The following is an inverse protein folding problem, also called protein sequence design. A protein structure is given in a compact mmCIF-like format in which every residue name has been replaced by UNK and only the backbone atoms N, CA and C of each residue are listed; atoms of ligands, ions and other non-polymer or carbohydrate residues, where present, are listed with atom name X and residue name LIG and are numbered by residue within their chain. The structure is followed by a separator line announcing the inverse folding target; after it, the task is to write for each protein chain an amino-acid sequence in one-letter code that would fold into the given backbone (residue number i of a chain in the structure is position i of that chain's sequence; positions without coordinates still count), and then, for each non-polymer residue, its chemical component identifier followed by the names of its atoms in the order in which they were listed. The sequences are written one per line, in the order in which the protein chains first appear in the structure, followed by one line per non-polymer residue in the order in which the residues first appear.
data_IF_396359709601
#
_entry.id   IF_396359709601
#
_cell.length_a   1.000
_cell.length_b   1.000
_cell.length_c   1.000
_cell.angle_alpha   90.00
_cell.angle_beta   90.00
_cell.angle_gamma   90.00
#
_symmetry.space_group_name_H-M   'P 1'
#
loop_
_entity.id
_entity.type
_entity.pdbx_description
1 polymer ?
#
# COMPACT_ATOMS: atom_id res chain seq x y z
N UNK A 1 -13.24 68.82 -28.62
CA UNK A 1 -12.54 68.31 -27.54
C UNK A 1 -12.55 67.41 -27.19
N UNK A 2 -12.68 66.03 -27.59
CA UNK A 2 -13.32 64.81 -27.09
C UNK A 2 -12.46 64.10 -25.99
N UNK A 3 -12.64 63.58 -25.40
CA UNK A 3 -12.22 63.22 -23.93
C UNK A 3 -12.20 61.40 -23.56
N UNK A 4 -11.26 60.92 -24.65
CA UNK A 4 -11.47 59.70 -24.73
C UNK A 4 -10.55 59.02 -23.17
N UNK A 5 -11.91 58.20 -22.77
CA UNK A 5 -11.90 57.80 -21.19
C UNK A 5 -11.14 55.69 -21.26
N UNK A 6 -9.80 55.74 -21.43
CA UNK A 6 -9.32 54.16 -21.29
C UNK A 6 -10.09 53.62 -20.41
N UNK A 7 -10.47 52.61 -20.81
CA UNK A 7 -10.87 51.51 -19.73
C UNK A 7 -9.71 50.33 -19.86
N UNK A 8 -9.17 50.32 -18.72
CA UNK A 8 -7.65 49.54 -18.14
C UNK A 8 -8.47 48.22 -17.98
N UNK A 9 -9.24 47.31 -18.87
CA UNK A 9 -9.53 45.94 -18.43
C UNK A 9 -8.57 45.13 -17.56
N UNK A 10 -8.51 45.02 -16.45
CA UNK A 10 -7.11 44.04 -15.99
C UNK A 10 -7.54 42.46 -16.33
N UNK A 11 -7.19 41.91 -16.99
CA UNK A 11 -7.45 40.74 -17.42
C UNK A 11 -6.50 39.54 -16.40
N UNK A 12 -7.15 39.35 -15.30
CA UNK A 12 -6.40 38.47 -14.14
C UNK A 12 -6.60 37.07 -15.13
N UNK A 13 -4.99 36.88 -15.37
CA UNK A 13 -4.59 35.58 -15.98
C UNK A 13 -4.75 34.78 -14.83
N UNK A 14 -5.37 33.17 -14.52
CA UNK A 14 -5.40 32.11 -13.64
C UNK A 14 -4.66 31.50 -14.03
N UNK A 15 -3.21 31.54 -13.54
CA UNK A 15 -2.41 30.41 -14.37
C UNK A 15 -3.28 28.96 -13.35
N UNK A 16 -2.82 28.15 -14.31
CA UNK A 16 -3.48 26.90 -13.28
C UNK A 16 -2.19 26.67 -12.76
N UNK A 17 -2.59 26.43 -11.24
CA UNK A 17 -2.19 26.00 -9.86
C UNK A 17 -1.55 24.40 -10.70
N UNK A 18 -0.06 24.13 -10.79
CA UNK A 18 -0.14 22.68 -11.11
C UNK A 18 -0.46 21.72 -10.02
N UNK A 19 -1.57 20.78 -10.34
CA UNK A 19 -2.12 20.60 -9.10
C UNK A 19 -0.96 19.02 -9.15
N UNK A 20 -0.45 18.67 -7.56
CA UNK A 20 0.25 17.92 -7.48
C UNK A 20 0.02 16.45 -7.79
N UNK A 21 0.70 15.74 -8.58
CA UNK A 21 -0.14 14.74 -9.05
C UNK A 21 -0.16 13.42 -7.44
N UNK A 22 -1.80 12.86 -7.52
CA UNK A 22 -1.48 11.42 -6.29
C UNK A 22 -0.67 10.62 -7.30
N UNK A 23 0.28 10.12 -6.10
CA UNK A 23 0.88 8.63 -6.63
C UNK A 23 0.44 7.67 -5.82
N UNK A 24 -0.25 6.54 -6.51
CA UNK A 24 -0.95 5.79 -5.35
C UNK A 24 0.96 4.33 -5.51
N UNK A 25 0.70 4.00 -3.93
CA UNK A 25 1.92 3.53 -3.34
C UNK A 25 1.49 1.47 -3.68
N UNK A 26 0.15 1.40 -3.22
CA UNK A 26 -0.02 0.25 -2.59
C UNK A 26 -1.37 0.01 -2.44
N UNK A 27 -2.11 -0.74 -1.71
CA UNK A 27 -3.82 -0.71 -1.68
C UNK A 27 -4.17 0.51 -0.58
N UNK A 28 -3.31 1.03 0.16
CA UNK A 28 -3.75 1.99 1.29
C UNK A 28 -2.55 3.26 1.13
N UNK A 29 -2.17 3.68 -0.25
CA UNK A 29 -1.02 4.28 0.32
C UNK A 29 -0.35 5.16 -1.19
N UNK A 30 -1.16 6.59 -0.79
CA UNK A 30 -1.18 7.46 -1.73
C UNK A 30 0.24 8.67 -1.29
N UNK A 31 0.69 9.04 -1.94
CA UNK A 31 1.89 9.94 -2.22
C UNK A 31 1.50 11.42 -3.06
N UNK A 32 1.60 12.29 -1.92
CA UNK A 32 1.41 13.83 -2.60
C UNK A 32 2.67 14.50 -2.04
N UNK A 33 2.87 15.02 -3.48
CA UNK A 33 4.20 15.77 -3.46
C UNK A 33 5.15 14.97 -2.76
N UNK A 34 6.01 15.19 -1.59
CA UNK A 34 7.00 14.75 -1.00
C UNK A 34 6.25 14.10 0.22
N UNK A 35 4.54 13.98 0.58
CA UNK A 35 4.54 12.99 1.97
C UNK A 35 3.59 11.87 1.30
N UNK A 36 3.62 10.91 1.99
CA UNK A 36 3.26 9.64 1.38
C UNK A 36 2.06 9.44 3.27
N UNK A 37 1.16 9.44 2.36
CA UNK A 37 -0.65 8.79 3.21
C UNK A 37 -0.72 7.30 3.15
N UNK A 38 -0.48 6.94 4.26
CA UNK A 38 -1.60 5.66 4.78
C UNK A 38 -2.65 5.91 5.11
N UNK A 39 -3.95 5.28 4.24
CA UNK A 39 -5.28 5.72 4.78
C UNK A 39 -5.33 4.67 5.91
N UNK A 40 -5.94 5.85 7.22
CA UNK A 40 -5.99 5.34 8.40
C UNK A 40 -7.15 4.50 8.54
N UNK A 41 -7.48 3.97 9.47
CA UNK A 41 -8.56 3.04 9.81
C UNK A 41 -8.55 1.83 9.29
N UNK A 42 -7.51 1.49 8.27
CA UNK A 42 -7.78 0.18 7.54
C UNK A 42 -5.94 -0.12 7.12
N UNK A 43 -6.03 -1.85 6.73
CA UNK A 43 -4.66 -2.66 6.13
C UNK A 43 -5.26 -2.80 4.83
N UNK A 44 -4.64 -2.40 3.83
CA UNK A 44 -4.87 -3.27 2.67
C UNK A 44 -3.58 -4.40 2.08
N UNK A 45 -3.80 -5.40 1.08
CA UNK A 45 -2.30 -5.93 1.25
C UNK A 45 -1.28 -5.62 0.47
N UNK A 46 -0.82 -6.20 1.36
CA UNK A 46 1.05 -5.55 0.58
C UNK A 46 0.81 -6.08 -0.97
N UNK A 47 1.57 -5.38 -2.10
CA UNK A 47 1.37 -5.32 -3.77
C UNK A 47 2.10 -6.62 -3.71
N UNK A 48 3.16 -7.42 -2.70
CA UNK A 48 3.93 -8.63 -3.59
C UNK A 48 2.60 -10.17 -2.18
N UNK A 49 1.70 -9.43 -1.92
CA UNK A 49 1.14 -10.72 -1.28
C UNK A 49 -0.06 -10.91 -2.35
N UNK A 50 0.43 -12.42 -2.30
CA UNK A 50 0.06 -13.31 -2.86
C UNK A 50 -1.72 -13.92 -2.15
N UNK A 51 -2.73 -14.19 -2.61
CA UNK A 51 -4.14 -14.80 -2.29
C UNK A 51 -4.64 -15.45 -3.22
N UNK A 52 -5.61 -16.23 -2.64
CA UNK A 52 -6.14 -17.67 -3.43
C UNK A 52 -7.45 -16.95 -3.44
N UNK A 53 -8.14 -17.28 -5.08
CA UNK A 53 -9.22 -16.73 -5.63
C UNK A 53 -10.59 -18.02 -5.57
N UNK A 54 -11.65 -17.80 -6.01
CA UNK A 54 -12.56 -18.65 -5.49
C UNK A 54 -12.18 -20.01 -6.90
N UNK A 55 -11.52 -20.28 -7.26
CA UNK A 55 -11.22 -21.21 -8.21
C UNK A 55 -10.14 -21.84 -7.82
N UNK A 56 -9.32 -21.66 -6.45
CA UNK A 56 -8.31 -22.12 -5.63
C UNK A 56 -6.95 -22.20 -6.51
N UNK A 57 -7.07 -20.73 -7.30
CA UNK A 57 -5.93 -20.02 -8.16
C UNK A 57 -4.95 -19.33 -7.52
N UNK A 58 -3.66 -18.99 -7.74
CA UNK A 58 -2.99 -18.00 -6.81
C UNK A 58 -3.32 -16.67 -7.75
N UNK A 59 -3.97 -15.39 -7.33
CA UNK A 59 -3.59 -14.28 -7.41
C UNK A 59 -2.96 -13.20 -6.63
N UNK A 60 -2.43 -11.97 -7.40
CA UNK A 60 -1.93 -11.20 -6.52
C UNK A 60 -3.01 -9.91 -6.04
N UNK A 61 -3.89 -10.22 -5.21
CA UNK A 61 -4.73 -9.58 -4.82
C UNK A 61 -3.73 -8.16 -4.14
N UNK A 62 -2.67 -8.19 -3.49
CA UNK A 62 -1.83 -6.94 -3.12
C UNK A 62 -1.72 -5.77 -4.54
N UNK A 63 -1.72 -6.13 -5.69
CA UNK A 63 -1.47 -5.89 -7.22
C UNK A 63 -3.23 -5.36 -7.04
N UNK A 64 -3.83 -5.98 -7.14
CA UNK A 64 -4.82 -5.80 -7.18
C UNK A 64 -5.70 -4.45 -6.97
N UNK A 65 -5.72 -4.75 -5.14
CA UNK A 65 -5.56 -3.43 -3.79
C UNK A 65 -5.33 -2.44 -4.56
N UNK A 66 -4.16 -2.05 -5.25
CA UNK A 66 -3.41 -1.13 -5.75
C UNK A 66 -4.10 -0.32 -6.99
N UNK A 67 -4.67 -1.60 -7.32
CA UNK A 67 -5.13 -0.80 -8.88
C UNK A 67 -6.69 -0.57 -8.44
N UNK A 68 -7.07 -1.20 -7.94
CA UNK A 68 -8.90 -0.71 -7.20
C UNK A 68 -8.25 0.75 -6.80
N UNK A 69 -7.18 0.98 -5.88
CA UNK A 69 -7.36 2.26 -5.72
C UNK A 69 -6.70 3.41 -6.54
N UNK A 70 -5.90 3.22 -7.24
CA UNK A 70 -5.51 3.84 -8.63
C UNK A 70 -7.10 4.18 -9.43
N UNK A 71 -8.28 3.26 -9.71
CA UNK A 71 -9.23 3.37 -10.22
C UNK A 71 -10.05 3.76 -9.61
N UNK A 72 -10.45 4.18 -7.92
CA UNK A 72 -11.23 5.09 -7.00
C UNK A 72 -10.94 6.57 -7.45
N UNK A 73 -8.90 6.43 -7.42
CA UNK A 73 -8.94 7.89 -7.58
C UNK A 73 -8.78 8.53 -9.31
N UNK A 74 -8.69 7.61 -10.42
CA UNK A 74 -8.71 8.24 -11.50
C UNK A 74 -7.11 8.99 -11.86
N UNK A 75 -7.70 10.30 -12.49
CA UNK A 75 -7.01 11.33 -12.90
C UNK A 75 -6.71 12.42 -11.84
N UNK A 76 -7.76 12.04 -11.12
CA UNK A 76 -8.91 13.75 -9.95
C UNK A 76 -7.40 13.80 -9.35
N UNK A 77 -7.70 15.40 -8.28
CA UNK A 77 -6.67 15.40 -7.56
C UNK A 77 -7.27 14.89 -6.41
N UNK A 78 -6.35 14.30 -5.08
CA UNK A 78 -6.61 14.06 -4.32
C UNK A 78 -6.17 15.08 -3.02
N UNK A 79 -7.55 15.01 -1.95
CA UNK A 79 -6.16 15.67 -0.50
C UNK A 79 -7.22 14.95 0.83
N UNK A 80 -5.71 15.06 1.58
CA UNK A 80 -5.63 13.67 2.70
C UNK A 80 -5.80 15.24 3.70
N UNK A 81 -6.11 14.75 5.02
CA UNK A 81 -6.71 15.23 6.38
C UNK A 81 -5.53 15.17 7.04
N UNK A 82 -4.46 15.42 7.28
CA UNK A 82 -3.54 14.27 8.06
C UNK A 82 -3.36 14.51 9.61
N UNK A 83 -3.41 13.15 10.14
CA UNK A 83 -3.41 12.92 11.23
C UNK A 83 -2.78 12.82 12.37
N UNK A 84 -1.48 12.80 11.69
CA UNK A 84 -0.02 12.57 12.25
C UNK A 84 0.90 11.65 11.68
N UNK A 85 1.49 10.81 12.46
CA UNK A 85 2.68 9.61 12.15
C UNK A 85 2.08 8.61 12.07
N UNK A 86 2.09 7.96 11.15
CA UNK A 86 1.47 6.26 10.84
C UNK A 86 2.28 5.44 11.95
N UNK A 87 1.66 4.50 12.31
CA UNK A 87 2.02 3.67 13.13
C UNK A 87 2.80 2.35 12.82
N UNK A 88 2.28 2.20 11.61
CA UNK A 88 3.02 0.92 10.68
C UNK A 88 4.35 1.11 10.37
N UNK A 89 4.15 2.27 9.13
CA UNK A 89 4.90 2.52 8.40
C UNK A 89 5.90 3.68 8.69
N UNK A 90 7.34 3.57 9.00
CA UNK A 90 8.12 5.01 9.49
C UNK A 90 8.07 5.80 8.17
N UNK A 91 7.87 7.17 8.46
CA UNK A 91 8.11 8.55 8.01
C UNK A 91 6.53 8.25 6.68
N UNK A 92 5.83 7.80 6.79
CA UNK A 92 4.56 7.73 6.34
C UNK A 92 3.68 8.49 7.23
N UNK A 93 2.46 9.06 6.81
CA UNK A 93 1.53 9.83 8.05
C UNK A 93 0.27 9.23 7.69
N UNK A 94 -0.51 9.03 8.98
CA UNK A 94 -1.83 8.46 8.22
C UNK A 94 -3.05 9.99 7.83
N UNK A 95 -3.77 9.27 7.36
CA UNK A 95 -4.88 10.37 6.47
C UNK A 95 -5.83 9.85 6.49
N UNK A 96 -6.91 10.48 6.38
CA UNK A 96 -8.09 11.03 5.70
C UNK A 96 -8.03 11.33 4.44
N UNK A 97 -8.44 10.15 3.29
CA UNK A 97 -8.33 11.39 1.89
C UNK A 97 -9.30 11.00 0.99
N UNK A 98 -9.74 12.08 0.21
CA UNK A 98 -10.90 12.00 -0.74
C UNK A 98 -10.70 12.63 -1.90
N UNK A 99 -11.19 12.36 -2.76
CA UNK A 99 -11.14 12.96 -4.05
C UNK A 99 -11.58 14.35 -4.07
N UNK A 100 -10.75 15.52 -4.76
CA UNK A 100 -11.39 16.69 -4.32
C UNK A 100 -12.81 17.33 -4.96
N UNK A 101 -13.95 17.35 -4.51
CA UNK A 101 -14.92 17.55 -5.35
C UNK A 101 -16.00 16.73 -5.21
N UNK A 102 -15.54 15.60 -4.39
CA UNK A 102 -16.53 14.40 -3.98
C UNK A 102 -16.85 14.59 -2.19
N UNK A 103 -17.68 13.70 -2.20
CA UNK A 103 -18.49 14.05 -0.46
C UNK A 103 -17.60 12.79 -0.13
N UNK A 104 -17.37 11.68 -0.57
CA UNK A 104 -16.79 10.45 -0.45
C UNK A 104 -15.41 10.37 0.14
N UNK A 105 -14.78 9.08 0.81
CA UNK A 105 -13.93 8.98 1.55
C UNK A 105 -12.82 8.14 0.82
N UNK A 106 -11.85 8.14 0.67
CA UNK A 106 -11.06 7.00 -0.28
C UNK A 106 -10.75 5.90 0.87
N UNK A 107 -11.00 6.02 2.33
CA UNK A 107 -10.37 4.98 2.67
C UNK A 107 -12.19 3.87 3.45
N UNK A 108 -13.17 4.58 3.29
CA UNK A 108 -14.15 4.11 2.95
C UNK A 108 -14.16 3.29 2.11
N UNK A 109 -14.20 3.95 0.64
CA UNK A 109 -14.56 3.11 -0.79
C UNK A 109 -13.62 1.87 -0.53
N UNK A 110 -12.22 2.56 -0.29
CA UNK A 110 -10.96 1.11 -0.38
C UNK A 110 -12.01 0.09 0.49
N UNK A 111 -12.37 0.29 1.64
CA UNK A 111 -12.94 -0.93 2.73
C UNK A 111 -14.22 -1.82 1.64
N UNK A 112 -15.10 -1.06 1.60
CA UNK A 112 -16.50 -1.45 0.83
C UNK A 112 -15.83 -2.01 -0.58
N UNK A 113 -15.22 -1.65 -1.33
CA UNK A 113 -14.64 -2.91 -1.85
C UNK A 113 -14.14 -3.93 -1.63
N UNK A 114 -13.97 -4.07 -0.44
CA UNK A 114 -13.56 -5.15 -0.28
C UNK A 114 -11.74 -5.68 -0.21
N UNK A 115 -10.86 -4.27 -0.50
CA UNK A 115 -9.45 -4.20 -0.86
C UNK A 115 -8.99 -3.95 0.41
N UNK A 116 -9.92 -4.30 1.49
CA UNK A 116 -8.66 -3.54 3.03
C UNK A 116 -9.57 -4.18 3.94
N UNK A 117 -8.93 -4.70 4.77
CA UNK A 117 -9.10 -4.97 6.59
C UNK A 117 -9.26 -3.58 7.42
N UNK A 118 -10.58 -3.83 8.19
CA UNK A 118 -10.96 -2.89 8.86
C UNK A 118 -9.18 -2.92 10.11
N UNK A 119 -8.61 -1.50 10.66
CA UNK A 119 -7.82 -1.48 11.89
C UNK A 119 -8.80 -1.04 13.25
N UNK A 120 -9.24 -1.32 13.73
CA UNK A 120 -9.95 -0.51 15.36
C UNK A 120 -8.62 0.46 15.50
N UNK A 121 -9.04 1.70 16.45
CA UNK A 121 -8.46 2.50 16.54
C UNK A 121 -7.91 2.14 18.01
N UNK A 122 -6.22 2.67 18.29
CA UNK A 122 -5.82 1.37 19.31
C UNK A 122 -6.19 2.59 20.47
N UNK A 123 -6.01 3.92 20.41
CA UNK A 123 -7.01 5.22 21.30
C UNK A 123 -7.49 6.01 20.26
N UNK A 124 -8.12 6.65 21.11
CA UNK A 124 -8.96 7.73 20.40
C UNK A 124 -8.95 8.91 19.33
N UNK A 125 -8.54 7.77 17.79
CA UNK A 125 -8.80 8.15 16.68
C UNK A 125 -9.85 8.18 16.40
N UNK A 126 -10.99 8.89 16.85
CA UNK A 126 -12.21 9.41 15.51
C UNK A 126 -13.04 8.28 15.53
N UNK A 127 -14.18 8.18 15.60
CA UNK A 127 -15.69 7.41 14.89
C UNK A 127 -15.08 7.14 13.26
N UNK A 128 -14.57 8.45 12.82
CA UNK A 128 -14.13 8.64 11.45
C UNK A 128 -13.11 7.67 10.70
N UNK A 129 -12.32 7.04 11.03
CA UNK A 129 -11.56 5.87 11.21
C UNK A 129 -12.16 4.52 11.19
N UNK A 130 -13.17 4.27 11.74
CA UNK A 130 -13.82 2.97 12.00
C UNK A 130 -14.48 2.51 10.59
N UNK A 131 -14.15 1.78 10.04
CA UNK A 131 -14.38 1.04 8.79
C UNK A 131 -15.23 -0.16 8.98
N UNK A 132 -15.58 -0.70 10.37
CA UNK A 132 -15.97 -2.09 10.75
C UNK A 132 -17.57 -2.21 9.97
N UNK A 133 -18.19 -1.89 9.87
CA UNK A 133 -19.52 -1.84 8.87
C UNK A 133 -19.02 -1.79 7.42
N UNK A 134 -18.20 -1.18 7.17
CA UNK A 134 -17.46 -1.62 5.49
C UNK A 134 -17.19 -2.85 5.12
N UNK A 135 -16.41 -3.20 5.89
CA UNK A 135 -15.80 -4.57 5.75
C UNK A 135 -16.93 -5.70 5.91
N UNK A 136 -17.77 -5.64 7.44
CA UNK A 136 -18.49 -6.42 7.40
C UNK A 136 -19.37 -6.12 5.77
N UNK A 137 -19.86 -5.46 5.58
CA UNK A 137 -20.56 -5.54 4.35
C UNK A 137 -20.05 -6.16 2.86
N UNK A 138 -18.44 -5.93 2.98
CA UNK A 138 -17.78 -6.06 1.64
C UNK A 138 -17.75 -8.01 1.99
N UNK A 139 -17.48 -8.60 3.29
CA UNK A 139 -17.37 -9.68 3.49
C UNK A 139 -18.74 -10.49 3.22
N UNK A 140 -19.81 -10.37 3.61
CA UNK A 140 -20.98 -10.52 3.05
C UNK A 140 -21.09 -10.69 1.90
N UNK A 141 -20.58 -9.35 1.26
CA UNK A 141 -21.31 -9.58 -0.11
C UNK A 141 -20.04 -10.66 -0.91
N UNK A 142 -19.04 -10.63 -0.57
CA UNK A 142 -17.81 -11.30 -1.17
C UNK A 142 -17.25 -10.59 -1.79
N UNK A 143 -17.00 -9.44 -1.19
CA UNK A 143 -15.95 -8.76 -2.73
C UNK A 143 -14.75 -8.43 -2.50
N UNK A 144 -13.89 -7.90 -3.05
CA UNK A 144 -12.69 -8.19 -3.30
C UNK A 144 -11.93 -9.53 -2.93
N UNK A 145 -11.17 -9.03 -1.36
CA UNK A 145 -10.36 -10.55 -0.61
C UNK A 145 -11.31 -11.05 0.03
N UNK A 146 -12.69 -11.00 0.00
CA UNK A 146 -13.48 -11.59 1.05
C UNK A 146 -14.42 -12.72 -0.24
N UNK A 147 -13.99 -12.45 -1.32
CA UNK A 147 -14.60 -13.83 -2.29
C UNK A 147 -13.40 -15.31 -2.30
N UNK A 148 -11.67 -15.02 -2.18
CA UNK A 148 -10.87 -15.48 -2.31
C UNK A 148 -10.71 -16.28 -0.43
N UNK A 149 -9.59 -16.93 -0.60
CA UNK A 149 -8.79 -17.19 0.56
C UNK A 149 -7.46 -16.47 0.85
N UNK A 150 -7.28 -15.62 1.80
CA UNK A 150 -6.21 -14.56 2.51
C UNK A 150 -5.95 -14.73 3.69
N UNK A 151 -4.48 -14.17 4.37
CA UNK A 151 -4.49 -13.99 5.47
C UNK A 151 -4.30 -12.95 5.65
N UNK A 152 -4.64 -11.99 6.96
CA UNK A 152 -4.56 -10.01 6.75
C UNK A 152 -3.52 -9.91 6.69
N UNK A 153 -3.30 -8.44 6.24
CA UNK A 153 -2.07 -7.59 6.00
C UNK A 153 -0.90 -7.63 7.01
N UNK A 154 -1.58 -7.42 8.10
CA UNK A 154 -0.44 -7.51 9.31
C UNK A 154 0.17 -9.27 9.57
N UNK A 155 -0.45 -10.26 9.57
CA UNK A 155 -0.03 -11.75 9.03
C UNK A 155 0.76 -12.00 8.69
N UNK A 156 0.55 -11.53 7.09
CA UNK A 156 1.57 -11.82 5.62
C UNK A 156 2.61 -11.03 6.01
N UNK A 157 2.86 -9.54 6.61
CA UNK A 157 4.08 -8.95 6.95
C UNK A 157 5.12 -9.35 8.28
N UNK A 158 4.23 -10.25 8.65
CA UNK A 158 4.77 -11.14 9.68
C UNK A 158 5.41 -12.41 9.72
N UNK A 159 5.16 -12.91 8.57
CA UNK A 159 5.06 -14.09 8.05
C UNK A 159 4.59 -14.93 8.76
N UNK A 160 3.65 -14.70 9.35
CA UNK A 160 2.94 -15.83 10.57
C UNK A 160 1.83 -16.54 9.84
N UNK A 161 2.30 -17.72 9.12
CA UNK A 161 1.75 -18.72 8.35
C UNK A 161 0.65 -19.63 8.96
N UNK A 162 0.73 -19.85 10.42
CA UNK A 162 -0.21 -20.66 11.23
C UNK A 162 -1.63 -19.74 11.56
N UNK A 163 -1.82 -18.57 10.69
CA UNK A 163 -2.86 -17.40 11.13
C UNK A 163 -3.94 -17.29 10.55
N UNK A 164 -5.41 -17.08 11.40
CA UNK A 164 -6.39 -17.42 10.41
C UNK A 164 -6.80 -17.06 9.39
N UNK A 165 -7.05 -18.27 8.38
CA UNK A 165 -7.34 -17.81 6.97
C UNK A 165 -8.56 -17.22 6.71
N UNK A 166 -8.86 -16.23 6.07
CA UNK A 166 -10.18 -15.41 5.77
C UNK A 166 -11.03 -15.47 4.45
N UNK A 167 -12.19 -15.03 4.35
CA UNK A 167 -12.15 -14.72 2.62
C UNK A 167 -13.29 -16.24 2.95
N UNK A 168 -14.61 -16.69 1.46
CA UNK A 168 -15.31 -17.53 1.23
C UNK A 168 -14.45 -18.61 1.01
N UNK A 169 -13.50 -18.47 0.48
CA UNK A 169 -12.56 -19.43 -0.17
C UNK A 169 -11.82 -20.64 0.81
N UNK A 170 -11.81 -19.89 1.54
CA UNK A 170 -10.89 -20.91 2.80
C UNK A 170 -11.19 -22.18 3.16
N UNK A 171 -11.07 -22.95 2.55
CA UNK A 171 -11.83 -24.41 2.86
C UNK A 171 -10.54 -25.08 3.76
N UNK A 172 -11.36 -25.40 4.92
CA UNK A 172 -10.96 -26.24 6.29
C UNK A 172 -9.90 -27.52 5.55
N UNK A 173 -10.88 -28.24 4.26
CA UNK A 173 -9.91 -29.49 4.11
C UNK A 173 -8.66 -29.88 3.05
N UNK A 174 -8.47 -28.01 2.66
CA UNK A 174 -7.54 -28.13 1.88
C UNK A 174 -6.17 -26.53 2.70
N UNK A 175 -6.65 -26.52 3.92
CA UNK A 175 -5.52 -25.87 4.88
C UNK A 175 -4.18 -26.04 4.50
N UNK A 176 -3.75 -26.84 4.26
CA UNK A 176 -2.21 -26.99 4.04
C UNK A 176 -1.56 -26.10 2.64
N UNK A 177 -2.66 -26.87 1.40
CA UNK A 177 -2.86 -26.67 0.22
C UNK A 177 -2.56 -24.72 0.33
N UNK A 178 -3.63 -24.31 0.73
CA UNK A 178 -3.76 -22.53 0.97
C UNK A 178 -2.69 -22.16 1.60
N UNK A 179 -2.60 -22.71 2.41
CA UNK A 179 -0.72 -21.99 3.31
C UNK A 179 0.13 -21.83 2.42
N UNK A 180 0.46 -23.25 1.55
CA UNK A 180 1.47 -23.26 0.84
C UNK A 180 1.55 -22.05 -0.43
N UNK A 181 0.15 -21.99 -0.82
CA UNK A 181 -0.39 -20.82 -1.40
C UNK A 181 -0.19 -19.44 -1.62
N UNK A 182 -0.71 -19.12 -0.18
CA UNK A 182 -0.24 -18.05 0.48
C UNK A 182 0.74 -17.39 0.82
N UNK A 183 1.77 -18.66 1.39
CA UNK A 183 3.63 -18.44 1.94
C UNK A 183 4.22 -18.90 1.39
N UNK A 184 4.05 -18.72 -0.36
CA UNK A 184 5.14 -19.73 -1.33
C UNK A 184 6.24 -19.50 -0.99
N UNK A 185 7.52 -20.60 -1.66
CA UNK A 185 8.82 -20.54 -1.34
C UNK A 185 9.66 -19.82 -1.94
N UNK A 186 8.77 -19.52 -3.17
CA UNK A 186 9.02 -18.59 -4.20
C UNK A 186 7.99 -17.50 -4.21
N UNK A 187 8.45 -16.42 -3.40
CA UNK A 187 7.07 -15.34 -3.77
C UNK A 187 7.79 -14.36 -5.52
N UNK A 188 6.38 -14.32 -5.75
CA UNK A 188 6.64 -13.98 -7.41
C UNK A 188 6.52 -12.45 -7.11
N UNK A 189 7.86 -11.95 -7.83
CA UNK A 189 8.13 -10.38 -8.27
C UNK A 189 7.08 -9.57 -8.89
N UNK A 190 6.00 -8.55 -8.46
CA UNK A 190 5.28 -8.19 -8.79
C UNK A 190 5.63 -6.56 -10.28
N UNK A 191 4.97 -6.43 -10.82
CA UNK A 191 5.52 -6.18 -12.59
C UNK A 191 6.51 -4.64 -11.58
N UNK A 192 7.59 -4.07 -12.04
CA UNK A 192 8.31 -2.87 -11.31
C UNK A 192 7.85 -2.92 -9.81
N UNK A 193 8.25 -3.89 -9.32
CA UNK A 193 8.49 -3.94 -7.57
C UNK A 193 9.59 -4.93 -7.60
N UNK A 194 10.76 -4.49 -8.39
CA UNK A 194 11.98 -5.20 -8.29
C UNK A 194 13.17 -4.64 -7.35
N UNK A 195 12.81 -4.34 -5.87
CA UNK A 195 13.45 -4.30 -5.31
C UNK A 195 12.90 -5.51 -3.90
N UNK A 196 13.96 -6.80 -3.46
CA UNK A 196 14.35 -7.69 -3.05
C UNK A 196 14.44 -7.16 -1.54
N UNK A 197 13.89 -8.01 -0.75
CA UNK A 197 13.92 -7.86 0.86
C UNK A 197 13.59 -9.20 1.65
N UNK A 198 14.39 -9.32 2.57
CA UNK A 198 14.57 -10.83 3.25
C UNK A 198 14.79 -10.25 5.21
N UNK A 199 13.55 -10.84 6.05
CA UNK A 199 13.71 -10.93 6.71
C UNK A 199 14.78 -11.58 7.53
N UNK A 200 15.73 -10.21 8.52
CA UNK A 200 16.77 -10.85 9.25
C UNK A 200 16.67 -10.67 10.72
N UNK A 201 17.02 -12.36 11.26
CA UNK A 201 16.39 -11.80 12.35
C UNK A 201 18.09 -10.86 13.24
N UNK A 202 18.81 -10.65 12.74
CA UNK A 202 20.05 -9.68 13.38
C UNK A 202 19.63 -8.62 13.38
N UNK A 203 18.90 -8.35 12.42
CA UNK A 203 18.56 -6.51 12.01
C UNK A 203 17.46 -6.04 13.28
N UNK A 204 16.51 -6.88 13.58
CA UNK A 204 15.54 -6.57 14.70
C UNK A 204 16.41 -6.10 16.14
N UNK A 205 17.81 -6.41 16.49
CA UNK A 205 18.62 -5.66 17.26
C UNK A 205 19.10 -4.55 16.93
N UNK A 206 18.49 -3.95 15.64
CA UNK A 206 19.47 -2.86 15.05
C UNK A 206 17.89 -1.98 14.93
N UNK A 207 16.86 -2.41 15.64
CA UNK A 207 15.72 -1.74 14.86
C UNK A 207 14.81 -2.00 13.61
N UNK A 208 15.43 -2.69 13.20
CA UNK A 208 14.84 -3.05 11.76
C UNK A 208 14.33 -4.11 11.39
N UNK A 209 13.49 -4.44 10.50
CA UNK A 209 12.85 -5.66 10.38
C UNK A 209 13.41 -7.35 9.20
N UNK A 210 14.79 -5.94 8.30
CA UNK A 210 14.99 -7.19 7.59
C UNK A 210 16.03 -6.17 7.11
N UNK A 211 16.47 -6.86 5.25
CA UNK A 211 17.75 -5.74 4.46
C UNK A 211 16.94 -5.91 3.21
N UNK A 212 17.06 -5.04 1.88
CA UNK A 212 16.68 -4.86 1.12
C UNK A 212 17.66 -4.99 0.36
N UNK A 213 17.73 -5.27 -0.87
CA UNK A 213 18.36 -5.00 -2.40
C UNK A 213 18.04 -4.50 -3.51
N UNK A 214 18.53 -3.77 -4.34
CA UNK A 214 17.92 -3.46 -5.56
C UNK A 214 18.87 -3.22 -6.63
N UNK A 215 18.46 -3.68 -8.19
CA UNK A 215 18.99 -4.62 -8.91
C UNK A 215 19.96 -3.96 -9.12
N UNK A 216 20.70 -3.20 -8.80
CA UNK A 216 22.08 -2.89 -9.09
C UNK A 216 23.45 -3.28 -8.08
N UNK A 217 22.53 -3.88 -7.25
CA UNK A 217 23.58 -4.77 -6.15
C UNK A 217 24.62 -6.00 -6.49
N UNK A 218 25.79 -5.77 -6.49
CA UNK A 218 26.65 -6.78 -7.34
C UNK A 218 25.84 -8.57 -7.37
N UNK A 219 25.25 -8.59 -5.73
CA UNK A 219 24.51 -9.81 -5.27
C UNK A 219 23.29 -9.72 -5.81
N UNK A 220 22.32 -9.05 -6.07
CA UNK A 220 21.19 -9.19 -6.26
C UNK A 220 20.34 -10.55 -6.56
N UNK A 221 21.08 -10.75 -7.65
CA UNK A 221 20.66 -12.21 -8.57
C UNK A 221 21.24 -12.96 -7.79
N UNK A 222 21.82 -13.44 -6.90
CA UNK A 222 22.44 -14.98 -6.26
C UNK A 222 21.94 -15.14 -5.03
N UNK A 223 20.99 -13.73 -4.26
CA UNK A 223 20.63 -13.92 -3.12
C UNK A 223 19.61 -14.87 -2.75
N UNK A 224 19.39 -15.75 -1.69
CA UNK A 224 18.60 -16.62 -1.36
C UNK A 224 16.67 -16.06 -1.66
N UNK A 225 15.83 -16.46 -1.68
CA UNK A 225 14.88 -16.01 -2.53
C UNK A 225 13.79 -14.98 -1.00
N UNK A 226 13.04 -14.29 -1.74
CA UNK A 226 12.77 -12.75 -1.23
C UNK A 226 11.78 -13.43 -0.37
N UNK A 227 11.75 -12.57 1.26
CA UNK A 227 10.56 -12.83 2.18
C UNK A 227 9.24 -11.87 1.62
N UNK A 228 9.71 -10.35 0.58
CA UNK A 228 9.28 -9.49 0.37
C UNK A 228 9.82 -8.72 -0.85
N UNK A 229 8.74 -8.10 -1.74
CA UNK A 229 9.13 -7.55 -3.05
C UNK A 229 8.97 -6.24 -2.45
N UNK A 230 9.46 -5.05 -2.93
CA UNK A 230 9.02 -3.60 -3.15
C UNK A 230 9.02 -2.67 -4.29
N UNK A 231 8.18 -2.06 -4.72
CA UNK A 231 8.22 -0.80 -5.73
C UNK A 231 9.36 0.56 -5.64
N UNK A 232 9.34 0.60 -4.19
CA UNK A 232 10.33 1.82 -4.59
C UNK A 232 11.24 1.75 -2.79
N UNK A 233 12.49 2.50 -2.46
CA UNK A 233 13.30 2.00 -1.76
C UNK A 233 12.82 2.94 -0.36
N UNK A 234 12.06 4.21 -0.62
CA UNK A 234 10.94 4.73 0.41
C UNK A 234 10.11 3.55 0.86
N UNK A 235 9.49 2.98 -0.05
CA UNK A 235 8.56 1.82 0.73
C UNK A 235 9.22 0.67 1.67
N UNK A 236 10.41 0.19 0.73
CA UNK A 236 10.83 -0.62 2.05
C UNK A 236 11.72 -0.45 3.23
N UNK A 237 12.08 1.50 3.36
CA UNK A 237 12.19 1.77 4.42
C UNK A 237 11.66 2.30 5.13
N UNK A 238 9.89 2.71 4.42
CA UNK A 238 9.11 3.10 5.38
C UNK A 238 8.82 1.14 6.05
N UNK A 239 8.72 0.11 5.74
CA UNK A 239 8.45 -0.95 5.98
C UNK A 239 9.38 -1.44 7.11
N UNK A 240 10.84 -0.89 7.25
CA UNK A 240 11.47 -0.63 8.55
C UNK A 240 12.27 -1.72 8.20
N UNK A 241 12.76 -1.79 6.79
CA UNK A 241 13.97 -2.91 6.11
C UNK A 241 15.26 -1.59 5.97
N UNK A 242 16.28 -2.03 6.25
CA UNK A 242 17.65 -1.16 5.76
C UNK A 242 18.43 -1.46 4.50
N UNK A 243 18.86 -0.34 3.44
CA UNK A 243 19.79 -1.10 2.47
C UNK A 243 20.51 -2.37 3.01
N UNK A 244 21.08 -3.12 2.18
CA UNK A 244 22.21 -4.47 2.61
C UNK A 244 23.49 -3.67 2.00
N UNK A 245 24.50 -4.22 3.76
CA UNK A 245 25.89 -3.59 3.69
C UNK A 245 26.72 -3.30 2.35
N UNK A 246 26.30 -4.27 2.41
CA UNK A 246 26.69 -5.30 0.73
C UNK A 246 26.47 -4.88 -1.06
N UNK A 247 25.24 -3.59 -0.62
CA UNK A 247 24.96 -3.03 -1.90
C UNK A 247 25.69 -1.37 -1.82
N UNK A 248 26.85 -1.61 -2.29
CA UNK A 248 27.36 -0.22 -2.17
C UNK A 248 27.16 0.21 -3.86
N UNK A 249 27.24 1.20 -3.51
CA UNK A 249 27.41 1.91 -5.09
C UNK A 249 28.95 1.55 -5.88
N UNK A 250 29.23 1.85 -7.21
CA UNK A 250 30.30 1.16 -7.58
C UNK A 250 31.26 2.15 -7.36
N UNK A 251 32.24 1.83 -6.11
CA UNK A 251 33.28 2.88 -5.92
C UNK A 251 33.68 3.26 -6.76
N UNK A 252 33.92 4.48 -6.88
CA UNK A 252 34.68 5.35 -7.79
C UNK A 252 36.15 5.05 -7.85
N UNK A 253 36.54 4.14 -8.25
CA UNK A 253 37.72 4.19 -8.51
C UNK A 253 38.48 5.38 -9.25
N UNK A 254 38.91 6.36 -8.65
CA UNK A 254 39.96 7.25 -8.76
C UNK A 254 41.31 6.42 -9.43
#
# INVERSE_FOLDING_TARGET
MMRILSLFFLLLVANPASAVEAIVKDGDTIQIGNVAYKLAGLDAPEVDQPCVDEHADNWACGVEARDQLVKLIGKREVRCEDLGEDKIYKNRRAGLCSVVGETGSLNQAVTQSGYAVSIEPSDKVSAKTSFKPDETAAKDKRQGLWRGCFVTPAEFRRKASDSPLLGSACRSDKDKELRAALFPADLAMPAGCNIRAKQVRRAKFTGHVGVYLIPQCQNYATQPKPDRWFCSEDDARAAGYRKALNCQAPSRRN
#
